data_IF_142390238795
#
_entry.id   IF_142390238795
#
_cell.length_a   1.000
_cell.length_b   1.000
_cell.length_c   1.000
_cell.angle_alpha   90.00
_cell.angle_beta   90.00
_cell.angle_gamma   90.00
#
_symmetry.space_group_name_H-M   'P 1'
#
loop_
_entity.id
_entity.type
_entity.pdbx_description
1 polymer ?
#
# COMPACT_ATOMS: atom_id res chain seq x y z
N UNK A 1 -11.33 16.20 16.95
CA UNK A 1 -9.45 16.07 16.51
C UNK A 1 -9.23 15.06 15.39
N UNK A 2 -8.96 15.63 14.18
CA UNK A 2 -8.84 14.87 13.22
C UNK A 2 -7.75 13.96 13.17
N UNK A 3 -8.27 12.67 13.01
CA UNK A 3 -7.42 11.48 12.85
C UNK A 3 -7.07 11.70 11.33
N UNK A 4 -6.61 12.51 11.05
CA UNK A 4 -5.59 12.43 9.75
C UNK A 4 -4.77 10.64 9.91
N UNK A 5 -5.09 9.77 9.09
CA UNK A 5 -4.66 8.54 9.55
C UNK A 5 -3.18 9.01 8.61
N UNK A 6 -2.13 9.01 8.73
CA UNK A 6 -0.58 9.43 7.78
C UNK A 6 -1.01 8.19 6.62
N UNK A 7 -1.34 8.61 5.49
CA UNK A 7 -1.80 7.70 4.53
C UNK A 7 -0.35 7.33 4.24
N UNK A 8 0.39 6.12 4.28
CA UNK A 8 2.13 5.54 3.88
C UNK A 8 1.99 6.01 2.21
N UNK A 9 3.23 6.45 1.67
CA UNK A 9 3.52 6.73 0.54
C UNK A 9 4.32 6.07 -0.69
N UNK A 10 3.52 5.00 -1.25
CA UNK A 10 4.31 3.88 -1.36
C UNK A 10 5.33 4.74 -3.21
N UNK A 11 6.23 4.48 -2.94
CA UNK A 11 7.22 5.15 -4.31
C UNK A 11 8.30 4.31 -4.66
N UNK A 12 8.89 4.53 -6.00
CA UNK A 12 9.57 3.63 -6.90
C UNK A 12 10.57 3.67 -6.30
N UNK A 13 11.28 2.31 -5.69
CA UNK A 13 12.35 1.52 -5.15
C UNK A 13 13.70 2.15 -5.66
N UNK A 14 13.38 2.53 -7.17
CA UNK A 14 14.85 2.74 -8.10
C UNK A 14 14.89 4.20 -8.46
N UNK A 15 13.76 5.03 -8.49
CA UNK A 15 14.14 6.49 -8.34
C UNK A 15 13.57 7.42 -7.55
N UNK A 16 12.65 6.74 -6.17
CA UNK A 16 11.80 7.75 -5.63
C UNK A 16 10.27 8.10 -5.82
N UNK A 17 9.60 7.65 -7.32
CA UNK A 17 9.03 8.49 -7.97
C UNK A 17 7.48 7.81 -7.31
N UNK A 18 6.66 8.95 -7.04
CA UNK A 18 5.67 8.03 -5.93
C UNK A 18 4.56 7.66 -7.02
N UNK A 19 4.03 6.14 -6.56
CA UNK A 19 3.77 5.02 -7.34
C UNK A 19 2.16 5.38 -7.02
N UNK A 20 1.57 5.23 -5.95
CA UNK A 20 0.46 5.35 -4.97
C UNK A 20 0.51 5.73 -3.25
N UNK A 21 -0.44 5.68 -2.65
CA UNK A 21 -0.84 5.96 -1.49
C UNK A 21 -1.30 4.74 -0.99
N UNK A 22 -1.22 4.24 -0.12
CA UNK A 22 -1.50 2.93 0.57
C UNK A 22 -2.82 3.34 1.76
N UNK A 23 -3.82 3.07 1.53
CA UNK A 23 -5.16 3.02 2.25
C UNK A 23 -5.92 1.42 2.71
N UNK A 24 -5.63 1.39 3.90
CA UNK A 24 -5.45 0.20 4.21
C UNK A 24 -4.93 -0.94 3.88
N UNK A 25 -5.88 -2.12 3.31
CA UNK A 25 -5.41 -2.98 2.20
C UNK A 25 -5.46 -2.10 0.77
N UNK A 26 -5.27 -1.25 0.57
CA UNK A 26 -5.87 -0.96 -0.81
C UNK A 26 -4.73 0.24 -1.21
N UNK A 27 -4.20 0.01 -2.30
CA UNK A 27 -3.37 1.50 -3.08
C UNK A 27 -4.83 1.84 -4.31
N UNK A 28 -4.13 3.48 -3.37
CA UNK A 28 -4.96 4.31 -4.43
C UNK A 28 -3.99 4.72 -5.30
N UNK A 29 -4.06 4.86 -6.50
CA UNK A 29 -3.33 5.27 -7.94
C UNK A 29 -4.05 6.37 -8.22
N UNK A 30 -2.89 7.27 -9.30
CA UNK A 30 -3.59 8.55 -10.23
C UNK A 30 -3.08 7.97 -10.89
N UNK A 31 -3.07 8.14 -12.64
CA UNK A 31 -2.42 7.43 -13.47
C UNK A 31 -3.31 8.74 -14.84
N UNK A 32 -2.72 9.51 -15.63
CA UNK A 32 -2.28 10.05 -16.57
C UNK A 32 -3.43 11.54 -16.02
N UNK A 33 -4.63 12.05 -16.64
CA UNK A 33 -5.32 13.37 -16.51
C UNK A 33 -6.25 13.32 -15.56
N UNK A 34 -5.96 12.87 -14.57
CA UNK A 34 -7.07 12.57 -13.37
C UNK A 34 -7.56 11.61 -12.80
N UNK A 35 -7.49 10.51 -14.13
CA UNK A 35 -8.05 9.01 -13.44
C UNK A 35 -7.52 8.71 -12.45
N UNK A 36 -8.17 8.17 -11.15
CA UNK A 36 -7.86 7.86 -9.76
C UNK A 36 -8.57 6.58 -9.59
N UNK A 37 -7.76 5.62 -9.16
CA UNK A 37 -7.89 4.18 -8.77
C UNK A 37 -7.57 3.59 -7.67
N UNK A 38 -8.74 2.58 -6.82
CA UNK A 38 -8.57 2.18 -5.76
C UNK A 38 -7.91 0.32 -6.31
N UNK A 39 -6.69 -0.05 -5.80
CA UNK A 39 -5.98 -1.14 -6.37
C UNK A 39 -5.67 -2.33 -5.29
N UNK A 40 -6.22 -3.53 -5.21
CA UNK A 40 -6.35 -4.69 -4.15
C UNK A 40 -4.87 -4.95 -3.99
N UNK A 41 -4.36 -5.52 -2.81
CA UNK A 41 -3.27 -5.76 -3.41
C UNK A 41 -3.31 -7.51 -3.34
N UNK A 42 -2.11 -8.24 -3.53
CA UNK A 42 -0.86 -7.55 -4.07
C UNK A 42 -0.98 -6.61 -5.41
N UNK A 43 -0.24 -5.93 -6.52
CA UNK A 43 -0.48 -5.09 -6.78
C UNK A 43 1.13 -5.30 -7.22
N UNK A 44 1.64 -5.44 -8.92
CA UNK A 44 2.86 -5.18 -9.43
C UNK A 44 2.79 -3.51 -10.06
N UNK A 45 3.68 -2.80 -10.45
CA UNK A 45 3.69 -1.53 -11.58
C UNK A 45 5.30 -1.46 -11.56
N UNK A 46 5.51 -0.87 -12.65
CA UNK A 46 6.70 -0.54 -13.84
C UNK A 46 6.63 1.11 -13.48
N UNK A 47 7.56 1.84 -13.22
CA UNK A 47 7.87 2.72 -12.71
C UNK A 47 7.29 3.99 -13.84
N UNK A 48 6.38 4.82 -13.91
CA UNK A 48 6.21 5.81 -15.04
C UNK A 48 6.96 6.92 -15.35
N UNK A 49 8.54 6.64 -14.81
CA UNK A 49 9.55 7.55 -14.79
C UNK A 49 10.10 7.04 -16.57
N UNK A 50 10.16 7.37 -17.03
CA UNK A 50 10.73 6.47 -18.23
C UNK A 50 12.64 6.64 -18.36
N UNK A 51 13.07 7.06 -17.62
CA UNK A 51 14.90 7.00 -16.83
C UNK A 51 14.77 5.99 -16.26
N UNK A 52 13.68 5.17 -15.33
CA UNK A 52 13.88 4.19 -14.49
C UNK A 52 13.34 3.06 -14.89
N UNK A 53 11.94 2.90 -14.89
CA UNK A 53 11.52 1.82 -15.32
C UNK A 53 11.71 1.02 -14.83
N UNK A 54 11.54 0.91 -13.82
CA UNK A 54 12.22 -0.40 -12.83
C UNK A 54 10.69 -0.83 -12.07
N UNK A 55 10.59 -2.58 -12.26
CA UNK A 55 9.62 -3.25 -11.67
C UNK A 55 9.46 -2.88 -10.11
N UNK A 56 8.30 -2.75 -9.22
CA UNK A 56 7.88 -2.14 -8.24
C UNK A 56 6.78 -3.45 -7.96
N UNK A 57 6.85 -4.24 -6.82
CA UNK A 57 6.11 -4.98 -6.40
C UNK A 57 4.97 -5.01 -4.95
N UNK A 58 3.88 -4.38 -4.24
CA UNK A 58 3.45 -4.54 -2.88
C UNK A 58 2.18 -5.45 -2.32
N UNK A 59 2.45 -5.93 -1.50
CA UNK A 59 2.21 -6.82 -0.97
C UNK A 59 1.33 -6.76 0.17
N UNK A 60 0.30 -6.98 0.63
CA UNK A 60 -0.38 -6.38 1.90
C UNK A 60 0.38 -6.90 2.76
N UNK A 61 0.63 -6.03 3.88
CA UNK A 61 0.83 -6.64 5.48
C UNK A 61 0.30 -7.70 5.62
N UNK A 62 1.15 -8.56 6.26
CA UNK A 62 0.81 -10.15 6.90
C UNK A 62 -0.53 -9.56 8.18
N UNK A 63 -1.37 -10.63 7.69
CA UNK A 63 -2.19 -10.38 9.00
C UNK A 63 -1.86 -10.17 10.15
N UNK A 64 -1.97 -9.25 10.98
CA UNK A 64 -2.06 -9.26 12.31
C UNK A 64 -2.09 -10.61 13.20
N UNK A 65 -1.15 -11.31 14.01
CA UNK A 65 -1.25 -12.13 14.76
C UNK A 65 -2.77 -11.53 15.72
N UNK A 66 -3.34 -12.24 15.51
CA UNK A 66 -4.73 -11.82 16.18
C UNK A 66 -4.34 -12.26 17.78
N UNK A 67 -4.14 -11.19 18.40
CA UNK A 67 -4.84 -11.27 19.80
C UNK A 67 -5.33 -12.20 20.76
N UNK A 68 -6.37 -12.72 19.66
CA UNK A 68 -7.29 -13.83 20.62
C UNK A 68 -6.83 -15.04 20.93
N UNK A 69 -5.58 -14.87 21.56
CA UNK A 69 -5.45 -16.25 22.59
C UNK A 69 -4.72 -15.59 23.71
N UNK A 70 -5.64 -15.06 24.62
CA UNK A 70 -6.08 -14.94 26.02
C UNK A 70 -7.26 -14.73 26.91
N UNK A 71 -8.39 -15.54 26.60
CA UNK A 71 -8.72 -16.08 28.30
C UNK A 71 -8.98 -17.88 28.09
N UNK A 72 -8.52 -18.02 29.41
CA UNK A 72 -8.30 -19.25 30.28
C UNK A 72 -9.62 -19.30 30.52
N UNK A 73 -10.13 -20.64 30.63
CA UNK A 73 -11.38 -21.04 31.67
C UNK A 73 -10.40 -22.35 32.09
N UNK A 74 -9.60 -22.02 33.23
CA UNK A 74 -10.07 -23.37 34.27
C UNK A 74 -11.50 -23.68 34.74
N UNK A 75 -11.09 -25.17 34.87
CA UNK A 75 -11.64 -26.44 35.69
C UNK A 75 -10.97 -27.39 35.46
#
# INVERSE_FOLDING_TARGET
MDTSKQRARWRCRGCGHLLGVIDGDRLEIKVGRGHQYRVALPVSCVCKNPQCRCLNELWPPPPEPSSAATSGRRR
#
